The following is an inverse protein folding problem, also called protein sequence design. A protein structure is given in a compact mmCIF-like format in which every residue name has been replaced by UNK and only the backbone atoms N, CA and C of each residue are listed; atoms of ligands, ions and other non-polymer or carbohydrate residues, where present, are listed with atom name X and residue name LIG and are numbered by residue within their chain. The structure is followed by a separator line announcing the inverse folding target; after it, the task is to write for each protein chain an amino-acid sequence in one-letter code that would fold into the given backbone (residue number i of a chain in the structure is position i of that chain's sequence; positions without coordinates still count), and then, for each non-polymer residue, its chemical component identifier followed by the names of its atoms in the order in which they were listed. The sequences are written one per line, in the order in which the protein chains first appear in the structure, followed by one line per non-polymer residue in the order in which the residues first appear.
data_IF_995909434636
#
_entry.id   IF_995909434636
#
_cell.length_a   1.000
_cell.length_b   1.000
_cell.length_c   1.000
_cell.angle_alpha   90.00
_cell.angle_beta   90.00
_cell.angle_gamma   90.00
#
_symmetry.space_group_name_H-M   'P 1'
#
loop_
_entity.id
_entity.type
_entity.pdbx_description
1 polymer ?
#
# COMPACT_ATOMS: atom_id res chain seq x y z
N UNK A 1 -6.61 44.38 -0.57
CA UNK A 1 -5.04 43.75 -0.34
C UNK A 1 -6.29 42.53 -0.40
N UNK A 2 -5.60 41.48 -1.41
CA UNK A 2 -5.63 40.10 -1.29
C UNK A 2 -4.82 39.48 -0.82
N UNK A 3 -4.94 38.46 0.74
CA UNK A 3 -4.34 37.70 1.38
C UNK A 3 -3.98 36.50 0.40
N UNK A 4 -3.59 36.50 -0.36
CA UNK A 4 -2.75 35.12 -0.86
C UNK A 4 -2.23 34.28 0.31
N UNK A 5 -3.12 33.09 0.94
CA UNK A 5 -2.65 32.19 1.75
C UNK A 5 -1.68 31.28 1.28
N UNK A 6 -0.57 30.94 1.54
CA UNK A 6 0.87 30.39 1.58
C UNK A 6 0.52 28.87 0.78
N UNK A 7 0.67 28.24 -0.04
CA UNK A 7 0.87 27.69 -0.88
C UNK A 7 1.37 26.33 -0.09
N UNK A 8 0.79 25.56 0.81
CA UNK A 8 0.45 24.52 1.81
C UNK A 8 1.49 23.10 1.46
N UNK A 9 2.03 23.46 -0.05
CA UNK A 9 2.67 22.67 -0.51
C UNK A 9 3.88 22.90 -1.95
N UNK A 10 4.65 22.27 -1.63
CA UNK A 10 6.11 22.48 -2.18
C UNK A 10 5.38 22.56 -3.88
N UNK A 11 4.53 21.58 -4.18
CA UNK A 11 4.03 21.32 -5.57
C UNK A 11 2.97 22.37 -6.04
N UNK A 12 2.92 22.50 -7.34
CA UNK A 12 1.78 22.99 -7.78
C UNK A 12 0.52 22.26 -7.73
N UNK A 13 -0.10 21.90 -7.05
CA UNK A 13 -1.11 21.14 -6.96
C UNK A 13 -2.20 21.74 -7.44
N UNK A 14 -3.22 20.68 -8.62
CA UNK A 14 -3.94 21.23 -8.81
C UNK A 14 -5.39 21.76 -8.11
N UNK A 15 -5.90 22.56 -8.13
CA UNK A 15 -6.79 23.62 -6.90
C UNK A 15 -8.29 22.55 -7.41
N UNK A 16 -8.07 21.88 -6.77
CA UNK A 16 -9.63 20.95 -6.84
C UNK A 16 -10.59 22.18 -6.65
N UNK A 17 -10.31 23.58 -6.95
CA UNK A 17 -11.91 24.10 -6.15
C UNK A 17 -13.07 24.27 -7.02
N UNK A 18 -14.04 23.65 -5.98
CA UNK A 18 -15.01 22.92 -6.01
C UNK A 18 -16.06 23.57 -7.10
N UNK A 19 -15.88 24.82 -7.72
CA UNK A 19 -16.42 25.63 -8.11
C UNK A 19 -16.97 25.10 -9.89
N UNK A 20 -15.97 23.94 -10.10
CA UNK A 20 -15.88 23.58 -11.01
C UNK A 20 -16.27 21.85 -11.04
N UNK A 21 -17.32 21.17 -11.29
CA UNK A 21 -17.79 20.16 -11.08
C UNK A 21 -17.04 18.56 -11.89
N UNK A 22 -15.64 19.61 -11.72
CA UNK A 22 -15.02 19.01 -13.02
C UNK A 22 -13.30 18.33 -12.09
N UNK A 23 -13.58 17.88 -10.88
CA UNK A 23 -12.53 17.12 -10.15
C UNK A 23 -12.23 15.23 -10.33
N UNK A 24 -12.15 14.97 -12.01
CA UNK A 24 -11.82 13.93 -12.81
C UNK A 24 -11.01 13.26 -12.21
N UNK A 25 -11.45 12.02 -11.78
CA UNK A 25 -10.21 10.91 -11.26
C UNK A 25 -9.03 11.07 -12.43
N UNK A 26 -9.21 10.58 -13.62
CA UNK A 26 -8.54 11.24 -14.94
C UNK A 26 -7.40 12.65 -14.68
N UNK A 27 -7.74 13.93 -14.21
CA UNK A 27 -6.87 14.40 -14.18
C UNK A 27 -6.12 14.46 -12.86
N UNK A 28 -6.52 14.04 -11.51
CA UNK A 28 -5.45 13.12 -10.50
C UNK A 28 -4.55 12.21 -10.98
N UNK A 29 -4.78 11.23 -11.87
CA UNK A 29 -3.58 10.39 -12.43
C UNK A 29 -3.19 11.26 -13.29
N UNK A 30 -2.95 11.84 -13.92
CA UNK A 30 -2.55 13.08 -14.92
C UNK A 30 -1.49 13.89 -13.89
N UNK A 31 -2.04 14.34 -12.82
CA UNK A 31 -1.00 14.87 -11.76
C UNK A 31 0.30 13.99 -11.00
N UNK A 32 -0.41 12.98 -10.81
CA UNK A 32 0.76 11.57 -10.16
C UNK A 32 1.75 11.55 -11.24
N UNK A 33 1.28 11.07 -12.51
CA UNK A 33 2.49 11.09 -13.57
C UNK A 33 2.81 12.06 -14.14
N UNK A 34 2.48 13.46 -13.82
CA UNK A 34 3.79 14.13 -13.82
C UNK A 34 4.26 14.70 -12.94
N UNK A 35 4.12 14.25 -11.56
CA UNK A 35 4.89 13.95 -10.61
C UNK A 35 6.08 12.99 -10.29
N UNK A 36 5.35 11.79 -11.36
CA UNK A 36 6.28 10.68 -11.78
C UNK A 36 7.81 11.28 -12.64
N UNK A 37 7.21 11.92 -13.89
CA UNK A 37 8.03 12.31 -14.46
C UNK A 37 8.90 13.49 -14.67
N UNK A 38 8.45 14.53 -13.82
CA UNK A 38 9.04 15.96 -13.58
C UNK A 38 10.26 15.57 -12.44
N UNK A 39 9.51 14.97 -11.49
CA UNK A 39 9.98 15.09 -9.92
C UNK A 39 10.88 13.67 -9.52
N UNK A 40 10.10 12.25 -10.04
CA UNK A 40 10.71 10.56 -9.89
C UNK A 40 11.03 10.21 -11.14
N UNK A 41 11.09 10.71 -12.30
CA UNK A 41 11.78 10.16 -13.06
C UNK A 41 13.05 9.66 -12.77
N UNK A 42 13.83 8.39 -13.38
CA UNK A 42 14.84 7.51 -13.47
C UNK A 42 16.13 8.79 -13.35
N UNK A 43 16.01 9.65 -14.41
CA UNK A 43 17.06 10.80 -14.47
C UNK A 43 16.75 12.30 -14.09
N UNK A 44 15.72 12.12 -12.56
CA UNK A 44 16.00 13.48 -12.27
C UNK A 44 16.76 12.92 -11.42
N UNK A 45 17.57 14.83 -10.36
CA UNK A 45 18.40 14.46 -9.25
C UNK A 45 17.81 13.93 -8.14
N UNK A 46 18.76 13.59 -7.08
CA UNK A 46 17.83 12.69 -5.94
C UNK A 46 17.02 14.08 -4.59
N UNK A 47 15.72 13.61 -4.36
CA UNK A 47 15.18 14.65 -3.43
C UNK A 47 15.92 14.93 -2.28
N UNK A 48 16.17 16.45 -1.97
CA UNK A 48 16.85 16.67 -0.87
C UNK A 48 16.09 16.37 0.18
N UNK A 49 16.51 15.73 1.76
CA UNK A 49 15.64 15.80 3.05
C UNK A 49 14.96 17.02 3.55
N UNK A 50 15.53 18.08 2.85
CA UNK A 50 14.40 19.28 3.24
C UNK A 50 13.47 19.80 2.62
N UNK A 51 12.96 18.95 1.26
CA UNK A 51 11.72 18.25 1.11
C UNK A 51 10.87 17.01 1.47
N UNK A 52 11.62 16.00 2.26
CA UNK A 52 11.32 15.10 2.99
C UNK A 52 9.34 15.40 3.31
N UNK A 53 9.14 16.45 4.37
CA UNK A 53 8.15 16.49 4.85
C UNK A 53 6.51 16.29 4.01
N UNK A 54 7.42 16.97 2.70
CA UNK A 54 5.99 17.06 1.62
C UNK A 54 5.57 15.81 0.90
N UNK A 55 6.65 14.89 0.76
CA UNK A 55 6.57 13.38 0.32
C UNK A 55 6.06 12.98 1.35
N UNK A 56 6.22 12.83 2.50
CA UNK A 56 5.43 11.90 3.84
C UNK A 56 3.82 12.59 3.48
N UNK A 57 3.76 13.65 3.17
CA UNK A 57 2.52 14.09 3.34
C UNK A 57 1.84 13.47 2.15
N UNK A 58 2.18 13.40 1.02
CA UNK A 58 1.66 12.76 -0.52
C UNK A 58 1.45 11.53 -0.10
N UNK A 59 2.49 10.44 0.54
CA UNK A 59 2.69 9.33 0.69
C UNK A 59 1.87 8.95 1.42
N UNK A 60 1.50 9.56 2.78
CA UNK A 60 -0.27 9.49 3.54
C UNK A 60 -1.09 9.49 2.89
N UNK A 61 -1.46 10.71 2.19
CA UNK A 61 -2.45 10.63 1.20
C UNK A 61 -3.05 9.71 0.49
N UNK A 62 -2.08 9.05 -0.41
CA UNK A 62 -2.20 7.89 -1.80
C UNK A 62 -2.85 7.17 -0.87
N UNK A 63 -1.70 6.61 0.40
CA UNK A 63 -2.24 5.10 1.19
C UNK A 63 -3.28 5.17 2.29
N UNK A 64 -3.67 6.45 2.30
CA UNK A 64 -5.15 6.64 2.95
C UNK A 64 -6.53 6.57 2.38
N UNK A 65 -6.16 7.26 0.67
CA UNK A 65 -7.40 7.25 -0.13
C UNK A 65 -7.02 5.78 -1.27
N UNK A 66 -6.10 5.89 -1.68
CA UNK A 66 -5.83 4.93 -2.98
C UNK A 66 -5.71 3.23 -2.50
N UNK A 67 -4.87 2.73 -1.54
CA UNK A 67 -4.34 1.98 -0.85
C UNK A 67 -5.53 0.99 0.26
N UNK A 68 -6.27 1.97 0.42
CA UNK A 68 -7.23 1.50 2.16
C UNK A 68 -8.04 0.56 1.71
N UNK A 69 -8.68 0.13 0.54
CA UNK A 69 -9.81 -1.20 0.29
C UNK A 69 -9.68 -1.16 -1.08
N UNK A 70 -9.73 -2.56 -1.10
CA UNK A 70 -9.39 -3.28 -2.75
C UNK A 70 -10.70 -4.16 -2.67
N UNK A 71 -11.55 -4.05 -3.67
CA UNK A 71 -12.71 -4.98 -3.56
C UNK A 71 -12.60 -6.38 -3.99
N UNK A 72 -13.22 -6.95 -3.32
CA UNK A 72 -12.92 -8.83 -3.43
C UNK A 72 -13.69 -9.46 -4.49
N UNK A 73 -13.41 -10.59 -5.07
CA UNK A 73 -14.24 -10.89 -6.43
C UNK A 73 -15.69 -11.59 -6.47
N UNK A 74 -15.80 -11.60 -5.23
CA UNK A 74 -17.57 -11.71 -5.11
C UNK A 74 -18.52 -10.63 -5.11
N UNK A 75 -17.81 -8.75 -4.86
CA UNK A 75 -18.75 -8.07 -4.69
C UNK A 75 -19.02 -7.08 -6.00
N UNK A 76 -17.98 -7.08 -6.67
CA UNK A 76 -17.45 -6.34 -8.25
C UNK A 76 -16.81 -7.19 -9.11
N UNK A 77 -16.67 -7.04 -10.64
CA UNK A 77 -16.38 -7.33 -11.54
C UNK A 77 -14.99 -7.20 -11.65
N UNK A 78 -13.50 -7.77 -12.29
CA UNK A 78 -12.61 -7.15 -12.31
C UNK A 78 -12.73 -6.00 -13.60
N UNK A 79 -13.61 -5.90 -14.23
CA UNK A 79 -13.22 -5.08 -15.61
C UNK A 79 -14.35 -3.29 -15.10
N UNK A 80 -14.97 -3.84 -14.07
CA UNK A 80 -15.55 -2.57 -13.20
C UNK A 80 -14.76 -1.73 -12.51
N UNK A 81 -13.64 -2.84 -11.92
CA UNK A 81 -12.40 -2.15 -11.13
C UNK A 81 -11.48 -1.20 -12.27
N UNK A 82 -11.38 -1.13 -13.42
CA UNK A 82 -10.38 -0.71 -14.40
C UNK A 82 -10.01 1.06 -14.11
N UNK A 83 -10.67 1.87 -13.54
CA UNK A 83 -10.29 2.73 -12.56
C UNK A 83 -9.49 2.47 -11.88
N UNK A 84 -9.90 1.63 -11.04
CA UNK A 84 -9.14 1.39 -9.19
C UNK A 84 -7.74 0.84 -9.89
N UNK A 85 -8.04 0.03 -10.21
CA UNK A 85 -6.51 -0.60 -11.01
C UNK A 85 -5.68 0.20 -11.61
N UNK A 86 -6.06 1.27 -12.41
CA UNK A 86 -4.93 2.38 -13.15
C UNK A 86 -4.60 2.94 -11.84
N UNK A 87 -5.31 3.35 -10.84
CA UNK A 87 -5.04 4.05 -9.94
C UNK A 87 -4.04 4.02 -8.68
N UNK A 88 -4.48 2.75 -8.31
CA UNK A 88 -3.74 1.56 -7.42
C UNK A 88 -1.90 1.46 -8.32
N UNK A 89 -2.08 1.18 -9.41
CA UNK A 89 -0.74 1.21 -10.61
C UNK A 89 -0.09 2.36 -10.30
N UNK A 90 -0.51 3.40 -10.41
CA UNK A 90 0.21 4.55 -10.91
C UNK A 90 0.48 5.00 -8.99
N UNK A 91 -0.36 4.76 -8.33
CA UNK A 91 0.30 4.75 -6.98
C UNK A 91 1.65 4.20 -6.31
N UNK A 92 1.06 2.94 -6.69
CA UNK A 92 2.67 2.07 -6.75
C UNK A 92 3.69 2.78 -7.06
N UNK A 93 3.93 2.82 -8.32
CA UNK A 93 5.16 3.69 -8.77
C UNK A 93 5.09 4.77 -8.49
N UNK A 94 4.51 5.76 -7.79
CA UNK A 94 4.69 7.37 -6.95
C UNK A 94 5.50 6.38 -5.83
N UNK A 95 4.73 5.85 -4.56
CA UNK A 95 5.11 5.55 -3.76
C UNK A 95 6.41 4.69 -3.84
N UNK A 96 6.84 3.97 -4.22
CA UNK A 96 8.07 3.27 -4.88
C UNK A 96 9.45 4.12 -5.12
N UNK A 97 9.01 5.07 -5.80
CA UNK A 97 10.03 5.79 -6.67
C UNK A 97 10.33 6.70 -5.30
N UNK A 98 9.25 7.49 -4.56
CA UNK A 98 9.54 8.39 -3.44
C UNK A 98 10.69 7.73 -2.24
N UNK A 99 10.23 5.87 -2.33
CA UNK A 99 10.93 5.38 -1.42
C UNK A 99 12.25 4.97 -1.68
N UNK A 100 12.70 5.43 -2.80
CA UNK A 100 14.22 5.12 -3.65
C UNK A 100 15.05 6.46 -3.56
N UNK A 101 13.93 7.30 -3.66
CA UNK A 101 14.76 8.85 -4.05
C UNK A 101 14.84 9.79 -2.98
N UNK A 102 13.85 9.66 -2.24
CA UNK A 102 13.59 10.88 -1.27
C UNK A 102 14.89 10.45 -0.16
N UNK A 103 15.86 11.66 -0.09
CA UNK A 103 16.77 11.53 0.81
C UNK A 103 16.10 11.46 2.62
N UNK A 104 16.32 10.61 3.50
CA UNK A 104 15.94 10.75 4.91
C UNK A 104 14.37 10.26 5.07
N UNK A 105 13.78 9.53 4.01
CA UNK A 105 12.52 9.30 4.08
C UNK A 105 12.02 7.91 4.95
N UNK A 106 13.15 7.21 5.78
CA UNK A 106 13.22 6.32 6.52
C UNK A 106 13.39 7.03 8.50
N UNK A 107 13.48 8.06 8.36
CA UNK A 107 13.92 8.87 9.44
C UNK A 107 12.57 9.77 10.26
N UNK A 108 12.53 9.03 11.37
CA UNK A 108 11.76 9.82 12.22
C UNK A 108 9.98 9.02 11.37
N UNK A 109 10.36 8.17 10.49
CA UNK A 109 8.54 8.08 9.35
C UNK A 109 7.99 6.46 9.97
N UNK A 110 8.55 5.50 11.22
CA UNK A 110 8.32 4.62 11.40
C UNK A 110 6.91 4.44 11.43
N UNK A 111 5.67 5.51 11.61
CA UNK A 111 4.04 5.11 11.11
C UNK A 111 4.13 4.68 10.33
N UNK A 112 4.22 5.61 9.27
CA UNK A 112 3.97 6.13 8.03
C UNK A 112 4.79 4.79 7.22
N UNK A 113 5.06 4.01 7.99
CA UNK A 113 6.44 2.95 6.52
C UNK A 113 5.31 2.06 7.60
N UNK A 114 5.07 1.57 8.72
CA UNK A 114 4.33 0.45 8.90
C UNK A 114 2.89 0.10 8.33
N UNK A 115 2.03 1.59 7.93
CA UNK A 115 0.89 1.89 7.92
C UNK A 115 1.06 1.11 5.89
N UNK A 116 2.13 2.03 5.38
CA UNK A 116 2.12 1.34 3.70
C UNK A 116 2.25 0.03 3.83
N UNK A 117 3.39 -0.39 4.81
CA UNK A 117 3.51 -1.80 4.61
C UNK A 117 2.48 -2.49 5.01
N UNK A 118 1.67 -2.25 5.81
CA UNK A 118 0.19 -2.96 6.10
C UNK A 118 -0.61 -3.09 4.61
N UNK A 119 -1.18 -2.16 4.12
CA UNK A 119 -2.27 -1.73 3.15
C UNK A 119 -1.50 -2.02 1.86
N UNK A 120 -0.38 -2.30 1.83
CA UNK A 120 0.52 -2.93 0.39
C UNK A 120 0.41 -4.44 0.78
N UNK A 121 0.54 -4.99 2.17
CA UNK A 121 0.89 -6.51 1.94
C UNK A 121 -1.26 -7.00 1.99
N UNK A 122 -1.79 -6.08 2.62
CA UNK A 122 -3.76 -6.20 2.44
C UNK A 122 -3.74 -6.44 1.20
N UNK A 123 -3.26 -5.54 -0.19
CA UNK A 123 -3.94 -5.03 -1.36
C UNK A 123 -3.22 -6.90 -1.87
N UNK A 124 -1.81 -7.22 -1.87
CA UNK A 124 -1.26 -8.73 -2.22
C UNK A 124 -2.25 -9.63 -2.29
N UNK A 125 -2.66 -9.62 -0.81
CA UNK A 125 -3.34 -10.90 -0.23
C UNK A 125 -4.79 -10.92 -0.83
N UNK A 126 -5.52 -9.64 -1.28
CA UNK A 126 -6.65 -9.51 -1.99
C UNK A 126 -6.70 -9.85 -3.67
N UNK A 127 -5.33 -9.11 -3.82
CA UNK A 127 -5.02 -9.36 -5.20
C UNK A 127 -4.81 -10.92 -5.36
N UNK A 128 -4.20 -11.67 -5.02
CA UNK A 128 -3.89 -12.95 -4.22
C UNK A 128 -5.19 -13.68 -5.18
N UNK A 129 -6.67 -13.38 -4.44
CA UNK A 129 -8.29 -13.88 -4.05
C UNK A 129 -8.25 -13.56 -5.98
N UNK A 130 -7.69 -12.94 -6.31
CA UNK A 130 -8.57 -12.44 -7.75
C UNK A 130 -7.81 -13.16 -8.95
N UNK A 131 -6.33 -13.94 -8.43
CA UNK A 131 -5.40 -14.50 -9.27
C UNK A 131 -6.15 -16.05 -9.50
N UNK A 132 -6.91 -16.17 -8.32
CA UNK A 132 -7.28 -17.29 -7.87
C UNK A 132 -8.95 -17.95 -9.21
N UNK A 133 -8.93 -16.51 -10.00
CA UNK A 133 -10.18 -16.56 -10.53
C UNK A 133 -10.02 -16.64 -11.74
N UNK A 134 -10.60 -17.12 -12.67
CA UNK A 134 -10.90 -17.32 -14.02
C UNK A 134 -11.61 -15.70 -14.20
N UNK A 135 -10.59 -14.89 -14.96
CA UNK A 135 -11.04 -13.52 -15.03
C UNK A 135 -11.22 -13.49 -16.96
N UNK A 136 -11.95 -12.71 -16.97
CA UNK A 136 -11.93 -12.17 -19.00
C UNK A 136 -11.20 -10.65 -18.69
N UNK A 137 -9.85 -10.86 -19.41
CA UNK A 137 -9.19 -9.38 -19.44
C UNK A 137 -9.90 -8.66 -20.11
N UNK A 138 -10.12 -7.17 -20.00
CA UNK A 138 -10.34 -6.19 -21.32
C UNK A 138 -9.07 -5.61 -21.55
N UNK A 139 -9.55 -4.77 -22.91
CA UNK A 139 -8.22 -4.30 -23.29
C UNK A 139 -7.72 -3.42 -23.11
N UNK A 140 -6.47 -2.72 -22.14
CA UNK A 140 -5.67 -2.00 -21.35
C UNK A 140 -6.07 -2.44 -20.37
N UNK A 141 -6.56 -3.14 -19.39
CA UNK A 141 -6.67 -3.21 -18.38
C UNK A 141 -5.64 -4.21 -17.40
N UNK A 142 -4.97 -4.03 -16.77
CA UNK A 142 -4.02 -4.39 -15.91
C UNK A 142 -4.26 -6.41 -15.59
N UNK A 143 -4.04 -7.18 -15.83
CA UNK A 143 -4.16 -8.50 -15.03
C UNK A 143 -3.54 -8.42 -13.80
N UNK A 144 -4.68 -8.74 -12.73
CA UNK A 144 -4.56 -9.11 -11.28
C UNK A 144 -3.00 -9.69 -10.89
N UNK A 145 -2.25 -10.64 -11.16
CA UNK A 145 -0.92 -10.93 -11.26
C UNK A 145 0.05 -9.73 -11.73
N UNK A 146 -0.35 -8.84 -12.52
CA UNK A 146 0.86 -7.88 -13.04
C UNK A 146 0.32 -7.31 -11.75
N UNK A 147 -0.25 -6.55 -11.33
CA UNK A 147 -1.08 -5.65 -9.88
C UNK A 147 0.06 -6.22 -8.54
N UNK A 148 -0.52 -7.69 -8.45
CA UNK A 148 0.14 -8.12 -7.25
C UNK A 148 1.86 -8.23 -7.23
N UNK A 149 2.51 -8.32 -8.45
CA UNK A 149 3.54 -8.30 -8.26
C UNK A 149 4.47 -7.18 -7.86
N UNK A 150 3.82 -6.19 -8.86
CA UNK A 150 4.42 -4.69 -8.50
C UNK A 150 3.84 -4.43 -7.44
N UNK A 151 2.59 -4.17 -6.80
CA UNK A 151 2.23 -4.26 -5.22
C UNK A 151 3.65 -4.81 -4.42
N UNK A 152 3.74 -6.61 -4.09
CA UNK A 152 4.59 -6.84 -3.88
C UNK A 152 6.39 -6.19 -4.34
N UNK A 153 6.67 -5.80 -5.51
CA UNK A 153 8.21 -5.11 -5.69
C UNK A 153 8.46 -4.08 -4.65
N UNK A 154 6.94 -3.11 -4.75
CA UNK A 154 6.93 -1.79 -3.35
C UNK A 154 7.67 -2.42 -1.88
N UNK A 155 6.90 -3.21 -1.37
CA UNK A 155 6.57 -3.95 -0.44
C UNK A 155 8.35 -4.50 -0.19
N UNK A 156 9.17 -4.94 -1.35
CA UNK A 156 10.37 -5.13 -1.27
C UNK A 156 11.49 -4.01 -0.88
N UNK A 157 11.44 -3.55 -1.81
CA UNK A 157 11.96 -1.69 -1.72
C UNK A 157 11.51 -0.93 -0.38
N UNK A 158 10.81 -1.25 -0.01
CA UNK A 158 10.38 -0.37 1.67
C UNK A 158 11.25 -1.47 2.39
N UNK A 159 11.21 -2.69 2.63
CA UNK A 159 12.06 -3.42 3.70
C UNK A 159 13.28 -3.61 3.35
N UNK A 160 14.05 -3.60 1.56
CA UNK A 160 15.34 -3.31 2.08
C UNK A 160 15.77 -1.49 2.26
N UNK A 161 14.80 -0.52 1.87
CA UNK A 161 15.33 0.54 2.23
C UNK A 161 15.28 0.61 3.82
N UNK A 162 14.79 -0.13 4.95
CA UNK A 162 14.34 -0.28 5.90
C UNK A 162 16.06 -0.88 6.37
N UNK A 163 16.67 -1.72 5.82
CA UNK A 163 17.75 -2.47 6.21
C UNK A 163 19.00 -1.95 5.91
N UNK A 164 18.87 -1.21 4.43
CA UNK A 164 20.38 -0.40 3.67
C UNK A 164 20.75 0.40 4.67
N UNK A 165 20.22 1.60 5.22
CA UNK A 165 20.43 2.86 6.01
C UNK A 165 21.61 2.45 7.39
N UNK A 166 22.74 1.64 7.26
CA UNK A 166 23.75 1.03 8.48
C UNK A 166 25.04 2.36 7.78
N UNK A 167 24.72 3.54 7.09
CA UNK A 167 25.81 4.30 6.52
C UNK A 167 25.64 5.69 6.34
N UNK A 168 25.48 6.39 7.12
CA UNK A 168 25.09 7.94 7.41
C UNK A 168 26.08 8.11 8.54
N UNK A 169 27.65 8.64 8.70
CA UNK A 169 27.80 9.42 9.79
C UNK A 169 27.95 10.34 10.11
N UNK A 170 26.27 11.03 10.52
CA UNK A 170 25.81 11.89 11.15
C UNK A 170 24.72 11.65 11.91
N UNK A 171 25.22 11.34 13.73
CA UNK A 171 23.92 11.93 14.30
C UNK A 171 22.77 11.04 14.70
N UNK A 172 22.73 10.67 16.31
CA UNK A 172 21.71 10.35 16.98
C UNK A 172 20.59 10.27 16.27
N UNK A 173 20.58 9.41 15.00
CA UNK A 173 19.14 9.24 14.30
C UNK A 173 18.66 8.02 14.44
N UNK A 174 17.33 7.67 15.02
CA UNK A 174 16.78 6.02 15.41
C UNK A 174 16.45 5.18 14.05
N UNK A 175 17.74 4.33 14.37
CA UNK A 175 17.83 3.62 13.67
C UNK A 175 16.80 2.74 12.65
N UNK A 176 16.60 2.72 11.31
CA UNK A 176 15.10 2.41 10.41
C UNK A 176 15.02 1.19 10.54
N UNK A 177 16.31 0.72 11.04
CA UNK A 177 16.41 -1.36 11.38
C UNK A 177 15.76 -1.96 12.20
N UNK A 178 15.46 -0.27 13.43
CA UNK A 178 14.39 -1.14 14.15
C UNK A 178 12.62 -1.10 13.85
N UNK A 179 12.62 -0.25 12.80
CA UNK A 179 11.11 -0.37 11.91
C UNK A 179 11.10 -1.61 11.63
N UNK A 180 11.96 -2.08 10.88
CA UNK A 180 12.84 -3.44 9.90
C UNK A 180 12.16 -4.55 10.83
N UNK A 181 12.61 -4.79 11.91
CA UNK A 181 12.62 -5.98 13.16
C UNK A 181 11.16 -5.78 13.83
N UNK A 182 10.60 -4.01 14.02
CA UNK A 182 8.82 -4.48 14.23
C UNK A 182 7.90 -5.00 13.36
N UNK A 183 8.17 -4.66 12.31
CA UNK A 183 7.22 -5.19 11.05
C UNK A 183 7.86 -6.66 11.25
N UNK A 184 8.77 -7.46 11.17
CA UNK A 184 8.96 -8.92 10.98
C UNK A 184 8.44 -9.67 12.09
N UNK A 185 8.64 -9.05 13.35
CA UNK A 185 8.21 -9.48 14.81
C UNK A 185 6.23 -9.28 14.48
N UNK A 186 5.92 -8.34 13.92
CA UNK A 186 4.66 -8.28 13.57
C UNK A 186 3.74 -9.72 12.61
N UNK A 187 4.82 -9.95 11.72
CA UNK A 187 4.51 -10.81 10.59
C UNK A 187 4.88 -12.50 11.20
N UNK A 188 5.58 -12.44 12.31
CA UNK A 188 5.53 -13.62 12.88
C UNK A 188 4.80 -14.20 14.00
N UNK A 189 4.26 -12.78 14.80
CA UNK A 189 3.41 -12.86 15.68
C UNK A 189 2.02 -13.28 15.11
N UNK A 190 1.56 -12.24 13.71
CA UNK A 190 0.21 -12.73 12.90
C UNK A 190 0.25 -14.47 12.48
N UNK A 191 1.45 -15.10 11.86
CA UNK A 191 1.47 -16.27 11.90
C UNK A 191 1.13 -17.25 13.27
N UNK A 192 1.99 -17.12 14.63
CA UNK A 192 1.41 -17.60 15.60
C UNK A 192 0.45 -17.39 16.01
N UNK A 193 -0.28 -16.14 15.81
CA UNK A 193 -1.79 -16.29 16.04
C UNK A 193 -2.47 -17.22 15.85
N UNK A 194 -2.67 -16.93 14.30
CA UNK A 194 -3.05 -18.14 13.07
C UNK A 194 -3.01 -19.29 13.37
N UNK A 195 -1.54 -19.97 13.11
CA UNK A 195 -1.48 -21.47 13.88
C UNK A 195 -2.28 -21.85 15.32
N UNK A 196 -2.11 -20.97 16.41
CA UNK A 196 -2.62 -21.53 17.56
C UNK A 196 -4.12 -21.33 17.65
N UNK A 197 -4.52 -20.41 17.11
CA UNK A 197 -6.18 -20.03 16.78
C UNK A 197 -6.80 -21.23 15.71
N UNK A 198 -5.95 -21.61 15.02
CA UNK A 198 -6.31 -22.46 13.74
C UNK A 198 -8.23 -23.50 13.91
N UNK A 199 -7.84 -24.15 14.68
CA UNK A 199 -9.16 -25.20 15.25
C UNK A 199 -10.21 -24.24 16.00
N UNK A 200 -10.44 -22.99 16.29
CA UNK A 200 -11.39 -21.82 16.77
C UNK A 200 -11.45 -20.73 16.11
N UNK A 201 -10.85 -21.27 14.41
CA UNK A 201 -11.24 -19.54 13.84
C UNK A 201 -12.08 -20.01 13.13
N UNK A 202 -13.28 -19.06 13.50
CA UNK A 202 -15.17 -18.90 12.85
C UNK A 202 -14.65 -18.22 11.78
N UNK A 203 -15.11 -18.50 10.50
CA UNK A 203 -14.59 -17.51 9.10
C UNK A 203 -16.28 -17.05 8.99
N UNK A 204 -16.28 -15.62 8.96
CA UNK A 204 -15.29 -14.86 8.39
C UNK A 204 -14.52 -13.79 9.72
N UNK A 205 -13.22 -13.61 9.47
CA UNK A 205 -12.44 -12.98 10.51
C UNK A 205 -11.76 -12.04 9.95
N UNK A 206 -11.41 -10.86 10.68
CA UNK A 206 -10.51 -9.87 10.00
C UNK A 206 -9.14 -9.96 10.39
N UNK A 207 -8.12 -9.63 9.75
CA UNK A 207 -7.06 -9.12 10.01
C UNK A 207 -6.26 -8.12 10.42
N UNK A 208 -5.63 -7.62 11.47
CA UNK A 208 -5.49 -6.08 11.46
C UNK A 208 -3.84 -6.22 12.29
N UNK A 209 -3.32 -5.80 11.26
CA UNK A 209 -1.80 -5.88 11.52
C UNK A 209 -1.47 -4.18 12.69
N UNK A 210 -0.44 -4.73 13.76
CA UNK A 210 0.09 -3.88 14.59
C UNK A 210 -1.40 -3.86 15.36
N UNK A 211 -2.06 -4.29 15.54
CA UNK A 211 -3.11 -4.33 16.50
C UNK A 211 -3.37 -5.61 17.38
N UNK A 212 -4.16 -5.42 18.46
CA UNK A 212 -4.03 -6.68 19.78
C UNK A 212 -5.50 -6.52 20.18
N UNK A 213 -6.81 -7.37 19.58
CA UNK A 213 -6.08 -8.63 19.16
C UNK A 213 -5.69 -8.33 17.39
N UNK A 214 -5.41 -8.66 16.50
CA UNK A 214 -4.84 -8.84 15.52
C UNK A 214 -5.97 -9.66 14.56
N UNK A 215 -6.06 -11.06 15.22
CA UNK A 215 -7.27 -11.71 14.25
C UNK A 215 -8.49 -11.64 15.22
N UNK A 216 -9.55 -10.90 14.43
CA UNK A 216 -11.23 -10.53 15.59
C UNK A 216 -11.92 -11.15 14.53
N UNK A 217 -13.28 -12.22 14.84
CA UNK A 217 -14.33 -12.49 14.05
C UNK A 217 -14.85 -11.40 13.67
N UNK A 218 -15.31 -11.52 12.45
CA UNK A 218 -16.16 -10.39 11.63
C UNK A 218 -17.97 -10.79 12.54
N UNK A 219 -18.02 -9.52 12.96
CA UNK A 219 -19.72 -8.93 13.35
C UNK A 219 -19.93 -9.34 11.97
N UNK A 220 -21.34 -9.66 11.77
CA UNK A 220 -22.52 -9.87 10.67
C UNK A 220 -22.52 -8.34 10.00
N UNK A 221 -22.88 -7.44 10.86
CA UNK A 221 -22.66 -5.98 10.64
C UNK A 221 -21.51 -5.27 10.22
N UNK A 222 -20.32 -5.69 10.06
CA UNK A 222 -19.17 -5.28 9.56
C UNK A 222 -18.71 -5.85 7.71
N UNK A 223 -19.76 -6.90 7.28
CA UNK A 223 -19.66 -7.48 6.26
C UNK A 223 -19.81 -6.42 4.88
N UNK A 224 -20.24 -5.24 5.17
CA UNK A 224 -20.31 -4.42 4.00
C UNK A 224 -19.13 -3.13 3.87
N UNK A 225 -18.22 -3.07 5.07
CA UNK A 225 -17.12 -2.40 5.23
C UNK A 225 -15.48 -2.43 5.34
N UNK A 226 -15.72 -4.24 5.61
CA UNK A 226 -14.95 -3.99 5.93
C UNK A 226 -14.02 -5.25 5.15
N UNK A 227 -13.21 -5.58 4.29
CA UNK A 227 -12.48 -6.74 3.33
C UNK A 227 -12.43 -7.99 4.04
N UNK A 228 -12.96 -9.00 3.03
CA UNK A 228 -13.76 -10.25 3.42
C UNK A 228 -11.78 -11.04 3.14
N UNK A 229 -11.39 -11.89 4.06
CA UNK A 229 -10.36 -12.71 3.78
C UNK A 229 -11.25 -14.09 3.50
N UNK A 230 -11.27 -14.42 2.55
CA UNK A 230 -12.82 -15.24 1.63
C UNK A 230 -12.04 -16.83 1.26
N UNK A 231 -10.59 -16.61 1.15
CA UNK A 231 -9.97 -17.54 0.45
C UNK A 231 -8.31 -18.02 0.94
N UNK A 232 -7.62 -17.83 1.50
CA UNK A 232 -5.89 -17.87 1.60
C UNK A 232 -5.92 -18.82 2.04
N UNK A 233 -6.49 -19.61 3.37
CA UNK A 233 -6.12 -20.60 4.29
C UNK A 233 -6.64 -22.12 3.72
N UNK A 234 -7.41 -22.37 2.47
CA UNK A 234 -7.50 -23.28 1.82
C UNK A 234 -6.49 -23.98 1.29
N UNK A 235 -5.62 -22.53 0.91
CA UNK A 235 -5.00 -23.17 -0.66
C UNK A 235 -3.80 -23.10 0.08
N UNK A 236 -3.38 -22.46 0.95
CA UNK A 236 -2.03 -22.66 1.52
C UNK A 236 -1.99 -23.69 2.20
N UNK A 237 -3.01 -23.99 2.71
CA UNK A 237 -2.65 -25.54 3.92
C UNK A 237 -2.98 -26.42 2.81
N UNK A 238 -3.27 -26.29 1.91
CA UNK A 238 -3.71 -27.98 1.04
C UNK A 238 -2.40 -27.87 -0.04
N UNK A 239 -1.95 -26.66 -0.27
CA UNK A 239 -0.72 -27.03 -1.02
C UNK A 239 0.43 -27.11 -0.99
N UNK A 240 0.56 -26.84 0.49
CA UNK A 240 1.80 -27.71 1.86
C UNK A 240 1.75 -28.87 1.90
N UNK A 241 0.54 -29.24 3.03
CA UNK A 241 0.10 -30.51 2.99
C UNK A 241 -0.45 -31.67 2.03
N UNK A 242 -0.26 -31.53 0.26
CA UNK A 242 -0.40 -31.88 -1.02
C UNK A 242 0.62 -32.20 -1.17
N UNK A 243 2.14 -31.62 -0.93
CA UNK A 243 3.56 -32.12 -1.52
C UNK A 243 4.27 -33.10 -0.47
N UNK A 244 3.53 -33.56 0.88
CA UNK A 244 4.36 -34.12 1.92
C UNK A 244 3.56 -35.34 2.35
N UNK A 245 2.40 -35.88 1.01
CA UNK A 245 2.44 -37.43 0.81
C UNK A 245 2.52 -37.82 -0.37
#
# INVERSE_FOLDING_TARGET
MKITAPSATPFPVPSFDGSDNDASLERFLDFLRTLVSQYLSDNAPRIPRSNRDAWITVINGLTDHLLTTFPTPGIVSWGALQEKVTSVFTTLDVVKRVFERVDGIYHDTAEMVKKVFARLLNLCLVLDLWVDIEIRLEEGLADPKILRKKGFEVLVTLLRGLGGNVLTTAGIVEASWRTLRVILNECLEVCHDLVSKTLHLSYPFTLTLFAVPRISDMKQEDLFETVQFTSFMYVFFVDVGCRQA
#
